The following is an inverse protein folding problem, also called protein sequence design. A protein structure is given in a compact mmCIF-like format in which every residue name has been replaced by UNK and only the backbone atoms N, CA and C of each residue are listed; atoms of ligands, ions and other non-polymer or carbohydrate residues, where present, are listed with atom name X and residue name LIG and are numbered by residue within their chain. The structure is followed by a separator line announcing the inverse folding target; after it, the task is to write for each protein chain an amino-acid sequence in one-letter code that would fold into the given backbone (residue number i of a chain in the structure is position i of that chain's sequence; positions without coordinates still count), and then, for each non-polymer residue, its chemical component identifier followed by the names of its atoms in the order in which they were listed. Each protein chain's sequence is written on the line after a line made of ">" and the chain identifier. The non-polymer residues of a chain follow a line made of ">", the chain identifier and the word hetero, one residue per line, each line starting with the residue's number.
data_IF_922708672693
#
_entry.id   IF_922708672693
#
_cell.length_a   1.000
_cell.length_b   1.000
_cell.length_c   1.000
_cell.angle_alpha   90.00
_cell.angle_beta   90.00
_cell.angle_gamma   90.00
#
_symmetry.space_group_name_H-M   'P 1'
#
loop_
_entity.id
_entity.type
_entity.pdbx_description
1 polymer ?
#
# COMPACT_ATOMS: atom_id res chain seq x y z
N UNK A 1 14.74 -36.45 14.61
CA UNK A 1 13.56 -36.19 14.05
C UNK A 1 13.74 -34.41 14.28
N UNK A 2 13.95 -33.48 13.22
CA UNK A 2 14.35 -32.44 13.42
C UNK A 2 12.76 -31.57 12.83
N UNK A 3 12.58 -30.74 13.64
CA UNK A 3 10.99 -29.93 13.74
C UNK A 3 12.12 -28.45 13.22
N UNK A 4 11.44 -28.70 12.04
CA UNK A 4 12.10 -27.16 11.26
C UNK A 4 11.42 -25.99 11.37
N UNK A 5 11.14 -26.04 12.69
CA UNK A 5 10.09 -24.85 12.70
C UNK A 5 10.69 -23.21 13.28
N UNK A 6 11.13 -22.43 12.40
CA UNK A 6 11.35 -20.91 12.97
C UNK A 6 10.49 -20.20 14.22
N UNK A 7 11.44 -20.58 14.95
CA UNK A 7 10.81 -19.72 16.26
C UNK A 7 10.47 -18.23 16.19
N UNK A 8 8.95 -18.06 15.75
CA UNK A 8 8.21 -16.96 16.05
C UNK A 8 8.07 -16.88 17.35
N UNK A 9 8.12 -15.20 18.13
CA UNK A 9 7.89 -14.69 19.09
C UNK A 9 6.20 -14.25 19.36
N UNK A 10 5.77 -14.91 20.50
CA UNK A 10 4.34 -14.02 20.29
C UNK A 10 4.24 -12.88 21.42
N UNK A 11 3.91 -11.88 21.49
CA UNK A 11 3.87 -10.75 22.48
C UNK A 11 2.51 -10.55 22.28
N UNK A 12 2.12 -10.23 23.59
CA UNK A 12 0.83 -9.49 23.64
C UNK A 12 0.52 -7.74 24.03
N UNK A 13 0.24 -6.95 23.67
CA UNK A 13 0.44 -5.86 23.97
C UNK A 13 -1.25 -5.02 25.01
N UNK A 14 -0.97 -4.81 26.39
CA UNK A 14 -1.95 -4.45 26.91
C UNK A 14 -3.17 -2.87 26.13
N UNK A 15 -4.45 -3.19 26.41
CA UNK A 15 -4.89 -2.15 25.73
C UNK A 15 -4.37 -0.68 26.23
N UNK A 16 -4.81 0.33 25.73
CA UNK A 16 -4.53 1.84 26.87
C UNK A 16 -5.59 1.60 28.12
N UNK A 17 -5.04 2.66 29.02
CA UNK A 17 -5.57 2.38 29.76
C UNK A 17 -7.08 3.14 30.08
N UNK A 18 -8.26 2.45 30.45
CA UNK A 18 -9.80 3.10 30.33
C UNK A 18 -10.24 2.46 29.35
N UNK A 19 -9.06 1.77 28.32
CA UNK A 19 -10.31 0.86 26.86
C UNK A 19 -10.70 -0.03 27.29
N UNK A 20 -11.57 -0.66 27.22
CA UNK A 20 -12.02 -1.82 26.99
C UNK A 20 -12.28 -2.85 25.69
N UNK A 21 -10.96 -2.89 24.84
CA UNK A 21 -10.58 -3.26 23.99
C UNK A 21 -9.78 -4.62 24.46
N UNK A 22 -9.77 -5.46 23.82
CA UNK A 22 -8.98 -7.17 24.03
C UNK A 22 -8.00 -6.34 23.77
N UNK A 23 -6.21 -6.73 24.28
CA UNK A 23 -5.24 -7.08 23.89
C UNK A 23 -4.81 -7.44 22.78
N UNK A 24 -3.57 -6.68 22.15
CA UNK A 24 -3.34 -6.90 20.57
C UNK A 24 -2.30 -7.70 20.53
N UNK A 25 -2.46 -8.94 19.68
CA UNK A 25 -1.46 -9.60 19.92
C UNK A 25 -0.67 -9.40 18.71
N UNK A 26 0.44 -9.23 19.01
CA UNK A 26 1.81 -9.54 17.66
C UNK A 26 2.32 -10.55 17.83
N UNK A 27 2.67 -11.44 16.25
CA UNK A 27 3.30 -12.38 16.08
C UNK A 27 5.04 -11.84 15.00
N UNK A 28 6.02 -11.77 15.94
CA UNK A 28 7.26 -11.31 15.23
C UNK A 28 7.61 -12.81 14.98
N UNK A 29 7.65 -12.68 13.07
CA UNK A 29 8.45 -13.41 12.62
C UNK A 29 9.67 -13.60 12.17
N UNK A 30 10.09 -14.35 12.35
CA UNK A 30 11.71 -15.13 12.22
C UNK A 30 12.64 -14.20 13.39
N UNK A 31 12.38 -14.71 14.51
CA UNK A 31 13.26 -13.89 15.78
C UNK A 31 14.78 -14.80 16.03
N UNK A 32 14.55 -15.63 15.56
CA UNK A 32 16.02 -16.55 16.49
C UNK A 32 17.44 -15.66 15.80
N UNK A 33 17.18 -14.15 14.91
CA UNK A 33 18.24 -13.54 15.11
C UNK A 33 18.36 -12.86 16.11
N UNK A 34 17.12 -12.10 16.66
CA UNK A 34 17.25 -11.38 17.94
C UNK A 34 17.66 -12.19 19.28
N UNK A 35 16.57 -13.63 19.46
CA UNK A 35 17.00 -14.21 20.82
C UNK A 35 18.65 -14.83 21.13
N UNK A 36 19.26 -14.65 20.10
CA UNK A 36 20.67 -15.93 19.89
C UNK A 36 22.04 -15.02 20.26
N UNK A 37 21.63 -13.90 21.20
CA UNK A 37 22.43 -12.36 20.88
C UNK A 37 23.84 -13.31 22.02
N UNK A 38 23.86 -14.17 22.28
CA UNK A 38 24.89 -14.78 23.23
C UNK A 38 25.96 -15.21 22.99
N UNK A 39 25.81 -16.02 22.00
CA UNK A 39 27.44 -16.38 20.80
C UNK A 39 27.03 -17.10 19.48
N UNK A 40 27.25 -16.05 18.21
CA UNK A 40 26.98 -16.25 17.20
C UNK A 40 27.47 -15.40 16.00
N UNK A 41 28.63 -15.84 16.00
CA UNK A 41 29.61 -15.19 14.75
C UNK A 41 28.74 -15.29 13.62
N UNK A 42 28.24 -13.88 13.27
CA UNK A 42 27.46 -13.94 12.00
C UNK A 42 28.08 -15.06 10.94
N UNK A 43 27.06 -15.27 10.75
CA UNK A 43 27.33 -16.19 9.30
C UNK A 43 27.62 -15.36 7.84
N UNK A 44 27.84 -15.83 7.13
CA UNK A 44 28.28 -14.99 5.65
C UNK A 44 26.87 -14.34 5.70
N UNK A 45 26.84 -12.73 5.36
CA UNK A 45 25.27 -12.24 4.94
C UNK A 45 24.60 -12.41 4.12
N UNK A 46 25.00 -13.04 3.30
CA UNK A 46 24.19 -13.79 2.36
C UNK A 46 22.89 -14.96 3.10
N UNK A 47 23.31 -15.21 4.27
CA UNK A 47 22.32 -16.25 4.72
C UNK A 47 21.03 -15.49 5.43
N UNK A 48 21.61 -14.13 6.12
CA UNK A 48 20.77 -13.08 6.87
C UNK A 48 19.17 -12.83 5.54
N UNK A 49 20.12 -12.20 4.51
CA UNK A 49 18.97 -11.36 3.86
C UNK A 49 18.18 -12.34 2.89
N UNK A 50 18.81 -13.67 2.74
CA UNK A 50 17.79 -14.62 2.37
C UNK A 50 16.49 -15.47 3.84
N UNK A 51 16.97 -15.17 4.94
CA UNK A 51 16.32 -15.31 6.04
C UNK A 51 15.08 -14.19 5.90
N UNK A 52 15.60 -12.92 5.85
CA UNK A 52 14.81 -11.66 6.00
C UNK A 52 13.57 -11.69 4.70
N UNK A 53 13.91 -12.24 3.50
CA UNK A 53 12.93 -12.47 2.18
C UNK A 53 12.36 -13.89 2.51
N UNK A 54 12.34 -14.57 3.26
CA UNK A 54 11.33 -15.56 3.95
C UNK A 54 10.64 -14.85 5.03
N UNK A 55 11.48 -14.02 6.00
CA UNK A 55 10.17 -13.18 7.18
C UNK A 55 9.14 -12.46 6.44
N UNK A 56 9.58 -11.73 5.09
CA UNK A 56 8.75 -10.75 4.79
C UNK A 56 7.24 -11.39 3.94
N UNK A 57 7.20 -12.70 3.44
CA UNK A 57 6.62 -13.50 2.77
C UNK A 57 5.43 -13.76 3.85
N UNK A 58 5.94 -14.20 5.40
CA UNK A 58 4.64 -14.61 6.17
C UNK A 58 4.32 -13.27 7.03
N UNK A 59 5.01 -11.93 6.60
CA UNK A 59 4.49 -11.03 7.36
C UNK A 59 3.32 -10.11 6.70
N UNK A 60 2.21 -9.51 7.60
CA UNK A 60 1.51 -8.89 7.35
C UNK A 60 2.21 -6.95 6.66
N UNK A 61 3.32 -6.99 8.17
CA UNK A 61 3.94 -5.25 8.24
C UNK A 61 5.13 -5.93 7.83
N UNK A 62 5.58 -5.17 7.66
CA UNK A 62 7.48 -5.74 7.51
C UNK A 62 8.13 -3.74 8.16
N UNK A 63 8.65 -4.14 9.56
CA UNK A 63 9.00 -2.77 9.63
C UNK A 63 11.03 -2.78 8.71
N UNK A 64 11.09 -2.17 7.70
CA UNK A 64 12.50 -1.78 7.50
C UNK A 64 13.25 -0.85 8.19
N UNK A 65 13.98 -1.75 9.28
CA UNK A 65 14.87 -0.25 10.43
C UNK A 65 15.97 0.02 9.04
N UNK A 66 16.38 1.04 9.26
CA UNK A 66 17.39 1.60 9.11
C UNK A 66 18.33 2.06 9.83
N UNK A 67 19.52 2.26 9.68
CA UNK A 67 20.62 2.75 10.51
C UNK A 67 20.55 4.49 10.18
N UNK A 68 20.51 5.66 10.94
CA UNK A 68 20.45 7.03 10.17
C UNK A 68 21.74 7.41 9.97
N UNK A 69 22.36 6.97 10.87
CA UNK A 69 23.76 7.16 10.80
C UNK A 69 24.64 6.78 9.28
N UNK A 70 24.28 6.14 8.73
CA UNK A 70 25.04 5.13 7.57
C UNK A 70 24.16 5.11 6.00
N UNK A 71 22.81 5.97 6.14
CA UNK A 71 22.22 5.90 4.87
C UNK A 71 21.61 5.17 4.21
N UNK A 72 21.26 4.57 3.21
CA UNK A 72 20.62 3.46 2.91
C UNK A 72 21.37 2.62 2.21
N UNK A 73 21.62 1.34 2.47
CA UNK A 73 22.78 0.07 1.82
C UNK A 73 21.71 -1.00 0.74
N UNK A 74 22.75 -1.06 -0.46
CA UNK A 74 22.40 -1.77 -1.91
C UNK A 74 20.89 -3.05 -1.06
N UNK A 75 21.38 -3.67 0.25
CA UNK A 75 20.95 -4.76 0.75
C UNK A 75 19.47 -4.15 1.31
N UNK A 76 18.92 -3.02 2.07
CA UNK A 76 17.84 -2.40 2.03
C UNK A 76 16.95 -2.05 0.98
N UNK A 77 17.57 -1.70 -0.02
CA UNK A 77 16.92 -1.94 -1.38
C UNK A 77 16.02 -2.84 -1.93
N UNK A 78 16.84 -4.21 -2.07
CA UNK A 78 16.67 -5.80 -1.96
C UNK A 78 15.31 -5.83 -1.26
N UNK A 79 15.33 -5.41 -0.11
CA UNK A 79 14.68 -5.47 0.84
C UNK A 79 13.15 -4.61 0.65
N UNK A 80 13.25 -4.03 0.34
CA UNK A 80 12.59 -2.80 -0.03
C UNK A 80 11.65 -3.54 -1.05
N UNK A 81 12.55 -3.58 -2.43
CA UNK A 81 11.98 -3.93 -3.37
C UNK A 81 10.98 -5.62 -3.04
N UNK A 82 11.29 -6.22 -2.42
CA UNK A 82 10.71 -7.70 -2.11
C UNK A 82 9.36 -7.44 -1.34
N UNK A 83 9.49 -6.09 -0.15
CA UNK A 83 8.63 -5.82 0.36
C UNK A 83 7.13 -5.08 -0.39
N UNK A 84 7.75 -4.52 -1.28
CA UNK A 84 6.73 -4.08 -2.63
C UNK A 84 6.74 -5.31 -3.89
N UNK A 85 6.91 -5.97 -4.04
CA UNK A 85 6.65 -7.15 -4.68
C UNK A 85 5.46 -7.93 -3.83
N UNK A 86 5.86 -8.62 -3.05
CA UNK A 86 4.96 -9.24 -1.77
C UNK A 86 3.89 -8.91 -1.59
N UNK A 87 3.78 -7.54 -1.92
CA UNK A 87 2.68 -6.56 -1.39
C UNK A 87 2.36 -6.45 0.11
N UNK A 88 3.40 -6.17 0.79
CA UNK A 88 3.57 -6.20 2.33
C UNK A 88 3.14 -4.92 2.66
N UNK A 89 2.72 -4.48 3.74
CA UNK A 89 2.68 -3.17 4.60
C UNK A 89 3.99 -3.25 5.05
N UNK A 90 4.57 -1.45 5.41
CA UNK A 90 5.93 -1.45 5.32
C UNK A 90 5.68 -0.05 6.25
N UNK A 91 6.42 -0.12 7.31
CA UNK A 91 6.88 1.06 7.97
C UNK A 91 8.39 1.18 7.88
N UNK A 92 9.00 2.18 7.86
CA UNK A 92 10.57 2.59 7.90
C UNK A 92 11.10 3.16 9.16
N UNK A 93 11.86 2.41 10.02
CA UNK A 93 12.28 2.81 11.07
C UNK A 93 13.64 2.92 11.24
N UNK A 94 13.93 4.75 10.71
CA UNK A 94 15.36 5.12 11.02
C UNK A 94 15.75 4.93 12.72
N UNK A 95 16.82 4.04 13.20
CA UNK A 95 17.37 4.07 14.05
C UNK A 95 18.48 4.84 14.04
N UNK A 96 18.82 4.39 15.77
CA UNK A 96 19.99 5.27 15.82
C UNK A 96 20.03 7.19 15.76
N UNK A 97 18.66 7.97 15.89
CA UNK A 97 18.36 9.30 15.51
C UNK A 97 19.41 9.70 16.20
N UNK A 98 19.55 10.16 17.54
CA UNK A 98 20.20 9.98 18.68
C UNK A 98 21.73 10.36 18.23
N UNK A 99 22.09 9.52 17.50
CA UNK A 99 23.89 9.41 17.21
C UNK A 99 23.73 10.00 15.69
N UNK A 100 22.99 11.32 15.43
CA UNK A 100 22.58 12.10 14.24
C UNK A 100 23.16 13.23 14.25
N UNK A 101 24.21 13.87 14.25
CA UNK A 101 24.67 15.22 14.61
C UNK A 101 24.51 15.98 14.01
N UNK A 102 24.61 17.68 14.64
CA UNK A 102 24.39 18.63 13.77
C UNK A 102 22.97 19.22 13.11
N UNK A 103 21.71 18.53 14.14
CA UNK A 103 20.78 18.18 13.91
C UNK A 103 19.93 20.40 13.76
N UNK A 104 19.91 20.51 12.40
CA UNK A 104 18.99 21.70 12.50
C UNK A 104 17.76 21.91 12.20
N UNK A 105 16.72 22.72 12.54
CA UNK A 105 15.72 22.51 12.17
C UNK A 105 15.18 21.82 10.99
N UNK A 106 15.61 21.73 9.83
CA UNK A 106 15.30 21.33 8.40
C UNK A 106 16.29 19.52 8.33
N UNK A 107 16.95 19.29 9.15
CA UNK A 107 17.56 17.95 9.31
C UNK A 107 16.25 16.93 8.75
N UNK A 108 15.39 17.27 9.78
CA UNK A 108 13.59 15.75 9.54
C UNK A 108 13.44 16.10 8.46
N UNK A 109 13.39 17.06 7.44
CA UNK A 109 12.86 17.57 6.23
C UNK A 109 13.49 16.65 5.03
N UNK A 110 14.97 16.84 5.15
CA UNK A 110 16.10 16.40 4.37
C UNK A 110 16.16 14.92 4.78
N UNK A 111 16.51 14.34 5.42
CA UNK A 111 16.43 13.17 6.03
C UNK A 111 15.26 12.23 5.00
N UNK A 112 13.82 12.58 5.49
CA UNK A 112 12.66 12.11 4.94
C UNK A 112 12.74 12.29 3.54
N UNK A 113 13.12 13.11 2.48
CA UNK A 113 13.16 13.09 1.45
C UNK A 113 14.30 12.32 0.47
N UNK A 114 15.90 12.20 1.50
CA UNK A 114 16.55 11.32 1.17
C UNK A 114 15.88 9.75 1.05
N UNK A 115 15.18 9.69 2.68
CA UNK A 115 14.63 8.13 2.13
C UNK A 115 14.17 7.50 1.30
N UNK A 116 13.06 8.87 0.95
CA UNK A 116 11.96 8.27 -0.03
C UNK A 116 12.91 8.29 -1.53
N UNK A 117 13.77 9.56 -1.35
CA UNK A 117 14.42 9.01 -3.02
C UNK A 117 15.14 8.16 -3.38
N UNK A 118 15.73 7.44 -2.42
CA UNK A 118 16.40 6.03 -1.98
C UNK A 118 15.76 5.32 -1.94
N UNK A 119 14.79 5.12 -1.38
CA UNK A 119 13.73 3.90 -1.53
C UNK A 119 12.43 4.00 -1.99
N UNK A 120 12.34 4.12 -3.55
CA UNK A 120 11.33 4.40 -4.37
C UNK A 120 10.31 3.51 -3.87
N UNK A 121 10.82 2.33 -3.95
CA UNK A 121 9.74 1.00 -3.62
C UNK A 121 8.82 0.89 -2.99
N UNK A 122 9.05 1.69 -1.79
CA UNK A 122 8.59 1.57 -0.63
C UNK A 122 8.39 3.45 -0.09
N UNK A 123 8.12 4.16 -1.33
CA UNK A 123 7.64 5.56 -0.96
C UNK A 123 6.87 6.02 -0.46
N UNK A 124 5.43 5.11 -0.75
CA UNK A 124 4.15 5.28 0.53
C UNK A 124 4.49 4.93 2.00
N UNK A 125 5.31 4.23 2.31
CA UNK A 125 5.89 3.91 3.76
C UNK A 125 5.98 4.90 4.93
N UNK A 126 5.79 5.19 6.00
CA UNK A 126 5.86 6.11 6.60
C UNK A 126 6.99 5.75 7.33
N UNK A 127 7.61 7.02 7.92
CA UNK A 127 9.02 6.68 8.62
C UNK A 127 9.21 7.06 9.79
N UNK A 128 9.91 6.74 10.50
CA UNK A 128 10.16 6.55 12.21
C UNK A 128 11.12 7.22 12.16
N UNK A 129 11.48 8.19 12.74
CA UNK A 129 12.83 8.14 13.46
C UNK A 129 12.92 7.68 15.13
N UNK A 130 13.24 6.91 15.35
CA UNK A 130 13.27 6.66 16.69
C UNK A 130 14.94 6.01 17.25
N UNK A 131 15.41 5.99 18.25
CA UNK A 131 16.54 5.52 18.83
C UNK A 131 16.16 4.51 20.31
N UNK A 132 16.57 3.31 20.00
CA UNK A 132 16.65 1.66 20.66
C UNK A 132 17.39 2.25 21.54
N UNK A 133 18.90 3.05 21.46
CA UNK A 133 19.89 3.30 22.51
C UNK A 133 18.69 3.85 24.30
N UNK A 134 18.46 5.16 23.73
CA UNK A 134 17.70 5.89 24.51
C UNK A 134 16.07 5.45 24.47
N UNK A 135 16.16 4.75 23.90
CA UNK A 135 14.08 4.51 24.31
C UNK A 135 13.11 5.98 23.56
N UNK A 136 14.12 6.30 22.63
CA UNK A 136 12.99 7.70 22.30
C UNK A 136 12.08 7.26 21.09
N UNK A 137 10.89 7.50 21.08
CA UNK A 137 9.92 7.54 20.23
C UNK A 137 9.73 5.96 19.54
N UNK A 138 10.41 4.53 20.51
CA UNK A 138 10.24 3.13 20.18
C UNK A 138 8.84 3.00 20.52
N UNK A 139 8.04 3.49 21.33
CA UNK A 139 6.43 2.92 21.54
C UNK A 139 5.89 3.65 20.04
N UNK A 140 6.17 4.60 19.70
CA UNK A 140 5.45 4.75 18.28
C UNK A 140 5.45 3.95 17.27
N UNK A 141 6.64 2.75 17.15
CA UNK A 141 6.43 1.80 16.31
C UNK A 141 5.16 0.69 16.60
N UNK A 142 4.70 0.82 17.39
CA UNK A 142 3.25 -0.43 17.76
C UNK A 142 1.88 0.53 16.97
N UNK A 143 1.89 2.19 17.35
CA UNK A 143 0.51 2.73 16.37
C UNK A 143 0.74 2.82 15.34
N UNK A 144 2.39 2.96 14.59
CA UNK A 144 2.28 2.60 13.08
C UNK A 144 1.90 1.60 12.62
N UNK A 145 2.32 0.16 13.25
CA UNK A 145 1.99 -1.40 13.03
C UNK A 145 0.45 -0.99 12.91
N UNK A 146 -0.24 -0.68 13.43
CA UNK A 146 -1.29 -0.81 13.50
C UNK A 146 -2.30 -0.02 12.52
N UNK A 147 -2.06 1.03 12.03
CA UNK A 147 -1.94 2.23 11.25
C UNK A 147 -1.83 1.35 9.76
N UNK A 148 -0.64 1.11 10.08
CA UNK A 148 -0.51 0.14 8.43
C UNK A 148 -0.98 -0.98 7.97
N UNK A 149 -1.67 -1.61 9.49
CA UNK A 149 -2.66 -3.33 9.34
C UNK A 149 -3.87 -2.28 8.55
N UNK A 150 -4.71 -1.44 9.30
CA UNK A 150 -5.30 -0.67 9.10
C UNK A 150 -5.79 -0.09 7.63
N UNK A 151 -4.60 0.59 7.15
CA UNK A 151 -4.29 0.97 5.52
C UNK A 151 -4.62 -0.18 4.68
N UNK A 152 -3.41 -1.59 5.27
CA UNK A 152 -3.18 -2.28 4.29
C UNK A 152 -5.02 -3.95 4.34
N UNK A 153 -5.73 -3.71 4.98
CA UNK A 153 -7.15 -3.99 5.15
C UNK A 153 -8.24 -3.50 4.67
N UNK A 154 -7.90 -1.71 4.25
CA UNK A 154 -9.00 -0.96 3.99
C UNK A 154 -9.68 -0.96 2.56
N UNK A 155 -10.77 -1.12 2.54
CA UNK A 155 -11.65 -1.88 1.73
C UNK A 155 -12.72 -0.02 1.20
N UNK A 156 -12.33 0.41 0.48
CA UNK A 156 -12.85 1.66 -0.73
C UNK A 156 -14.11 1.13 -1.19
N UNK A 157 -15.44 1.29 -1.43
CA UNK A 157 -16.67 1.57 -2.01
C UNK A 157 -16.23 1.80 -3.95
N UNK A 158 -16.75 0.95 -4.44
CA UNK A 158 -16.56 1.44 -5.77
C UNK A 158 -17.31 2.81 -6.59
N UNK A 159 -18.39 3.25 -5.90
CA UNK A 159 -18.78 4.74 -6.21
C UNK A 159 -17.88 5.68 -6.17
N UNK A 160 -16.75 5.75 -4.63
CA UNK A 160 -15.95 6.73 -4.00
C UNK A 160 -15.03 6.09 -4.81
N UNK A 161 -14.37 5.36 -5.44
CA UNK A 161 -12.96 5.04 -6.76
C UNK A 161 -13.22 5.28 -7.40
N UNK A 162 -14.72 5.48 -8.12
CA UNK A 162 -15.09 5.80 -9.67
C UNK A 162 -15.34 7.58 -9.74
N UNK A 163 -15.30 8.00 -8.62
CA UNK A 163 -15.40 9.35 -8.35
C UNK A 163 -14.06 10.01 -8.22
N UNK A 164 -13.00 9.52 -7.50
CA UNK A 164 -11.50 9.94 -7.87
C UNK A 164 -11.33 9.59 -9.05
N UNK A 165 -11.55 8.41 -9.71
CA UNK A 165 -11.08 8.22 -11.27
C UNK A 165 -11.45 9.24 -11.81
N UNK A 166 -12.97 9.58 -12.22
CA UNK A 166 -13.34 10.64 -13.11
C UNK A 166 -13.06 11.89 -12.88
N UNK A 167 -12.10 12.23 -11.86
CA UNK A 167 -11.55 13.44 -11.35
C UNK A 167 -10.09 13.71 -11.98
N UNK A 168 -9.36 12.23 -11.57
CA UNK A 168 -8.14 12.30 -12.42
C UNK A 168 -8.26 12.74 -13.94
N UNK A 169 -9.28 11.61 -14.49
CA UNK A 169 -9.28 11.52 -15.66
C UNK A 169 -9.23 12.93 -16.82
N UNK A 170 -10.45 13.83 -15.82
CA UNK A 170 -11.07 15.18 -16.00
C UNK A 170 -9.73 16.25 -15.95
N UNK A 171 -8.49 15.83 -14.70
CA UNK A 171 -7.60 16.63 -14.41
C UNK A 171 -6.52 16.34 -15.59
N UNK A 172 -6.02 15.17 -15.91
CA UNK A 172 -5.38 15.50 -16.49
C UNK A 172 -5.97 13.63 -17.59
N UNK A 173 -6.08 13.60 -18.86
CA UNK A 173 -6.99 12.74 -19.84
C UNK A 173 -5.46 12.11 -20.13
N UNK A 174 -5.56 10.52 -20.05
CA UNK A 174 -5.07 9.84 -20.89
C UNK A 174 -3.78 10.09 -21.86
N UNK A 175 -2.66 10.32 -22.41
CA UNK A 175 -2.32 10.80 -23.32
C UNK A 175 -2.25 9.98 -24.94
N UNK A 176 -2.46 10.24 -26.09
CA UNK A 176 -2.84 9.80 -27.08
C UNK A 176 -1.66 9.71 -27.41
N UNK A 177 -1.53 8.26 -27.90
CA UNK A 177 0.11 7.65 -29.20
C UNK A 177 0.07 8.85 -30.49
N UNK A 178 0.63 8.79 -30.64
CA UNK A 178 1.59 9.65 -32.07
C UNK A 178 0.11 8.87 -33.47
N UNK A 179 -0.17 7.76 -33.63
CA UNK A 179 -0.84 7.24 -34.56
C UNK A 179 -2.55 7.72 -34.02
N UNK A 180 -2.75 8.88 -32.77
CA UNK A 180 -4.06 9.00 -32.25
C UNK A 180 -4.82 7.60 -31.42
N UNK A 181 -4.23 6.75 -31.30
CA UNK A 181 -4.71 5.77 -30.27
C UNK A 181 -4.71 6.41 -28.99
N UNK A 182 -5.77 6.46 -27.98
CA UNK A 182 -5.69 6.93 -26.89
C UNK A 182 -6.28 5.77 -25.59
N UNK A 183 -5.75 5.74 -24.49
CA UNK A 183 -6.50 4.65 -23.69
C UNK A 183 -8.13 5.06 -23.23
N UNK A 184 -9.07 4.58 -23.47
CA UNK A 184 -10.61 4.94 -22.63
C UNK A 184 -10.85 4.17 -21.68
N UNK A 185 -10.48 4.87 -20.58
CA UNK A 185 -10.69 4.30 -19.47
C UNK A 185 -12.34 4.38 -18.71
N UNK A 186 -12.72 2.76 -18.51
CA UNK A 186 -14.14 2.90 -18.22
C UNK A 186 -14.83 3.25 -16.57
N UNK A 187 -14.10 2.52 -15.95
CA UNK A 187 -14.34 2.39 -14.49
C UNK A 187 -13.35 1.46 -13.92
N UNK A 188 -13.59 1.46 -12.60
CA UNK A 188 -12.42 0.79 -11.48
C UNK A 188 -13.02 0.46 -10.23
N UNK A 189 -12.52 -0.89 -9.49
CA UNK A 189 -12.94 -1.09 -8.29
C UNK A 189 -11.94 -2.00 -7.51
N UNK A 190 -11.89 -2.22 -6.14
CA UNK A 190 -11.41 -2.79 -5.71
C UNK A 190 -11.68 -4.22 -5.50
N UNK A 191 -11.13 -5.41 -5.87
CA UNK A 191 -11.29 -6.63 -5.81
C UNK A 191 -9.97 -7.64 -4.70
N UNK A 192 -9.57 -7.51 -4.07
CA UNK A 192 -8.53 -7.51 -2.97
C UNK A 192 -8.38 -6.35 -2.19
N UNK A 193 -7.82 -7.06 -0.39
CA UNK A 193 -7.68 -6.05 0.72
C UNK A 193 -6.67 -6.99 0.95
N UNK A 194 -5.07 -6.75 1.49
CA UNK A 194 -4.19 -7.04 1.95
C UNK A 194 -3.20 -7.78 0.20
N UNK A 195 -2.13 -6.76 -0.46
CA UNK A 195 -2.68 -5.68 -0.54
C UNK A 195 -4.11 -4.96 -1.80
N UNK A 196 -4.33 -3.64 -0.95
CA UNK A 196 -5.41 -3.21 -2.13
C UNK A 196 -5.54 -3.49 -3.27
N UNK A 197 -6.04 -4.26 -3.67
CA UNK A 197 -5.87 -4.18 -5.42
C UNK A 197 -6.95 -3.53 -5.89
N UNK A 198 -6.70 -2.58 -6.80
CA UNK A 198 -7.27 -2.02 -7.62
C UNK A 198 -7.65 -2.64 -9.38
N UNK A 199 -8.25 -2.99 -9.68
CA UNK A 199 -8.31 -3.55 -11.17
C UNK A 199 -9.26 -2.28 -12.28
N UNK A 200 -8.50 -1.66 -13.14
CA UNK A 200 -8.91 -0.64 -14.29
C UNK A 200 -9.56 -1.28 -15.06
N UNK A 201 -10.32 -0.64 -15.44
CA UNK A 201 -10.78 -1.41 -16.97
C UNK A 201 -10.96 -0.38 -18.05
N UNK A 202 -10.13 -0.75 -19.08
CA UNK A 202 -10.14 0.43 -20.18
C UNK A 202 -10.62 -0.42 -21.93
N UNK A 203 -10.30 0.15 -22.84
CA UNK A 203 -10.22 -0.54 -23.91
C UNK A 203 -8.92 -1.53 -24.18
N UNK A 204 -7.43 -0.74 -24.32
CA UNK A 204 -6.62 -1.75 -24.65
C UNK A 204 -5.64 -0.95 -23.34
N UNK A 205 -5.13 -2.08 -21.95
CA UNK A 205 -4.07 -1.74 -20.86
C UNK A 205 -2.60 -1.09 -21.59
N UNK A 206 -2.20 -1.69 -22.95
CA UNK A 206 -1.48 -1.10 -23.52
C UNK A 206 -1.16 0.04 -24.10
N UNK A 207 -2.53 0.65 -24.29
CA UNK A 207 -2.46 2.24 -24.35
C UNK A 207 -2.11 2.86 -22.58
N UNK A 208 -2.38 2.48 -21.86
CA UNK A 208 -1.88 3.28 -20.41
C UNK A 208 -0.48 3.20 -20.13
N UNK A 209 0.24 4.11 -20.11
CA UNK A 209 2.05 4.20 -20.03
C UNK A 209 1.84 4.33 -18.88
N UNK A 210 3.45 3.46 -17.93
CA UNK A 210 3.78 3.81 -16.89
C UNK A 210 3.83 4.95 -16.31
N UNK A 211 4.16 6.32 -17.11
CA UNK A 211 3.85 7.70 -16.31
C UNK A 211 2.18 7.91 -15.99
N UNK A 212 1.66 7.42 -16.64
CA UNK A 212 -0.11 7.51 -16.43
C UNK A 212 -0.27 6.88 -15.37
N UNK A 213 -0.19 5.58 -15.26
CA UNK A 213 0.14 4.62 -14.26
C UNK A 213 0.13 5.41 -12.74
N UNK A 214 1.84 5.72 -12.77
CA UNK A 214 2.38 6.60 -11.65
C UNK A 214 0.95 7.60 -11.53
N UNK A 215 1.07 8.24 -12.16
CA UNK A 215 -0.07 9.51 -12.19
C UNK A 215 -1.20 9.03 -11.36
N UNK A 216 -2.17 8.41 -11.64
CA UNK A 216 -3.18 7.48 -11.49
C UNK A 216 -2.88 7.11 -10.08
N UNK A 217 -2.02 6.44 -9.51
CA UNK A 217 -1.45 5.81 -7.73
C UNK A 217 -0.57 6.77 -7.27
N UNK A 218 -0.87 8.24 -7.83
CA UNK A 218 -0.35 9.33 -6.53
C UNK A 218 -1.34 9.69 -6.77
N UNK A 219 -2.72 10.30 -7.17
CA UNK A 219 -4.10 10.57 -7.63
C UNK A 219 -4.88 10.10 -6.46
N UNK A 220 -4.74 8.93 -6.49
CA UNK A 220 -5.69 7.67 -6.43
C UNK A 220 -5.01 8.08 -4.23
N UNK A 221 -3.98 8.18 -4.03
CA UNK A 221 -3.21 8.30 -2.92
C UNK A 221 -3.65 9.46 -2.26
N UNK A 222 -3.80 10.39 -3.09
CA UNK A 222 -3.79 11.45 -2.71
C UNK A 222 -5.37 12.23 -2.57
N UNK A 223 -5.89 11.53 -2.65
CA UNK A 223 -7.07 12.03 -2.85
C UNK A 223 -8.28 10.72 -1.52
N UNK A 224 -7.74 9.46 -1.26
CA UNK A 224 -8.23 8.86 -0.42
C UNK A 224 -7.27 8.90 0.33
N UNK A 225 -7.70 9.08 1.33
CA UNK A 225 -7.01 9.17 2.92
C UNK A 225 -7.00 6.99 2.92
N UNK A 226 -5.47 7.08 4.01
CA UNK A 226 -5.75 5.77 4.72
C UNK A 226 -5.35 4.34 3.66
N UNK A 227 -4.24 5.05 2.80
CA UNK A 227 -3.51 4.32 2.35
C UNK A 227 -2.19 4.39 2.24
N UNK A 228 -1.79 4.95 3.32
CA UNK A 228 -0.39 5.34 3.97
C UNK A 228 0.44 3.82 4.46
N UNK A 229 1.49 3.15 4.30
CA UNK A 229 1.84 2.02 5.20
C UNK A 229 1.61 0.91 4.17
N UNK A 230 0.72 1.05 2.83
CA UNK A 230 0.41 -0.32 2.31
C UNK A 230 0.69 0.46 1.12
N UNK A 231 1.08 -1.08 -0.20
CA UNK A 231 1.79 -0.43 -1.93
C UNK A 231 -0.20 -0.70 -2.25
N UNK A 232 -0.46 -0.20 -3.56
CA UNK A 232 -1.94 -0.52 -3.72
C UNK A 232 -1.47 -1.22 -4.95
N UNK A 233 -1.80 -2.26 -5.55
CA UNK A 233 -1.87 -3.32 -6.61
C UNK A 233 -2.31 -2.97 -7.83
N UNK A 234 -2.45 -2.18 -9.02
CA UNK A 234 -2.89 -1.81 -9.99
C UNK A 234 -2.85 -2.71 -11.26
N UNK A 235 -3.90 -3.26 -11.54
CA UNK A 235 -4.39 -4.19 -12.83
C UNK A 235 -5.04 -3.57 -13.42
N UNK A 236 -4.57 -3.67 -14.71
CA UNK A 236 -5.60 -2.68 -16.35
C UNK A 236 -6.25 -3.86 -17.42
N UNK A 237 -7.54 -4.13 -17.19
CA UNK A 237 -7.87 -5.33 -17.92
C UNK A 237 -8.66 -4.08 -19.27
N UNK A 238 -8.55 -5.25 -20.21
CA UNK A 238 -9.35 -4.65 -21.48
C UNK A 238 -10.73 -5.53 -21.56
N UNK A 239 -11.63 -4.55 -21.79
CA UNK A 239 -12.66 -5.00 -21.48
C UNK A 239 -13.10 -5.73 -22.81
N UNK A 240 -13.62 -7.24 -22.41
CA UNK A 240 -14.07 -8.04 -23.92
C UNK A 240 -15.60 -7.49 -24.24
N UNK A 241 -15.92 -7.76 -25.37
CA UNK A 241 -17.20 -6.78 -25.88
C UNK A 241 -18.42 -7.65 -25.10
N UNK A 242 -18.60 -8.66 -24.75
CA UNK A 242 -19.33 -9.68 -23.63
C UNK A 242 -19.85 -8.53 -21.93
N UNK A 243 -18.80 -8.29 -21.99
CA UNK A 243 -19.24 -7.94 -20.18
C UNK A 243 -19.47 -6.52 -20.76
N UNK A 244 -19.53 -5.50 -21.50
CA UNK A 244 -20.49 -4.67 -21.98
C UNK A 244 -22.00 -4.82 -21.66
N UNK A 245 -22.42 -5.76 -22.67
CA UNK A 245 -24.17 -5.97 -22.21
C UNK A 245 -24.92 -6.43 -21.15
N UNK A 246 -23.62 -7.20 -19.82
CA UNK A 246 -24.08 -7.37 -19.34
C UNK A 246 -23.96 -6.47 -17.41
N UNK A 247 -23.16 -5.29 -17.95
CA UNK A 247 -23.14 -3.79 -17.10
C UNK A 247 -23.90 -2.84 -17.31
N UNK A 248 -24.40 -2.75 -18.47
CA UNK A 248 -25.31 -1.82 -18.92
C UNK A 248 -26.53 -2.33 -18.85
N UNK A 249 -26.96 -3.87 -18.58
CA UNK A 249 -28.51 -4.42 -17.98
C UNK A 249 -28.23 -4.36 -16.35
N UNK A 250 -27.61 -4.87 -16.26
CA UNK A 250 -27.20 -4.70 -14.62
C UNK A 250 -27.38 -2.72 -13.74
N UNK A 251 -26.84 -2.11 -14.61
CA UNK A 251 -27.09 -0.51 -14.16
C UNK A 251 -28.25 0.33 -14.77
N UNK A 252 -29.41 -0.21 -15.22
CA UNK A 252 -30.22 0.13 -15.89
C UNK A 252 -30.36 1.28 -17.33
N UNK A 253 -30.72 1.10 -18.28
CA UNK A 253 -31.17 1.60 -19.51
C UNK A 253 -31.55 2.99 -19.09
N UNK A 254 -30.80 4.33 -19.24
CA UNK A 254 -31.96 5.63 -19.28
C UNK A 254 -32.36 4.78 -20.51
N UNK A 255 -34.06 5.47 -20.38
CA UNK A 255 -35.07 5.28 -21.26
C UNK A 255 -34.71 5.32 -22.72
N UNK A 256 -34.89 4.58 -23.93
CA UNK A 256 -35.15 5.15 -25.06
C UNK A 256 -36.17 5.41 -25.44
N UNK A 257 -36.47 6.35 -25.66
CA UNK A 257 -37.84 7.11 -25.76
C UNK A 257 -38.90 6.84 -26.08
N UNK A 258 -39.91 6.16 -24.90
CA UNK A 258 -41.39 6.09 -25.77
C UNK A 258 -41.99 6.88 -26.62
N UNK A 259 -41.86 6.29 -27.73
CA UNK A 259 -43.13 6.84 -28.83
C UNK A 259 -44.57 6.82 -28.13
N UNK A 260 -44.75 8.11 -27.86
CA UNK A 260 -45.93 8.38 -27.35
C UNK A 260 -47.33 7.79 -28.55
N UNK A 261 -48.06 6.47 -27.22
CA UNK A 261 -49.02 6.27 -27.74
C UNK A 261 -49.97 6.95 -26.64
N UNK A 262 -51.09 7.67 -27.06
CA UNK A 262 -52.17 8.79 -26.61
C UNK A 262 -53.05 7.59 -26.46
N UNK A 263 -53.45 7.36 -25.66
CA UNK A 263 -55.03 7.28 -24.61
C UNK A 263 -55.45 8.39 -24.19
N UNK A 264 -57.10 8.32 -24.61
CA UNK A 264 -58.05 9.69 -24.07
C UNK A 264 -58.60 9.06 -23.15
N UNK A 265 -59.11 10.00 -22.03
CA UNK A 265 -60.18 9.20 -21.15
C UNK A 265 -60.79 10.75 -20.46
N UNK A 266 -61.28 10.97 -20.26
CA UNK A 266 -61.95 12.16 -19.68
C UNK A 266 -63.44 11.97 -18.82
N UNK A 267 -63.33 12.23 -17.62
CA UNK A 267 -64.24 12.36 -16.98
C UNK A 267 -64.54 11.26 -16.07
N UNK A 268 -65.01 11.10 -14.88
CA UNK A 268 -66.65 11.33 -14.37
C UNK A 268 -66.40 12.12 -12.99
N UNK A 269 -67.30 12.96 -13.02
CA UNK A 269 -68.29 13.70 -11.54
C UNK A 269 -67.78 12.53 -10.27
#
# INVERSE_FOLDING_TARGET
>A
GTTRDTIDAVMERPPPTGSSDPPTIYRFVDTAGIRRKGKVEFGPEFFMVNRALRAIRRADVALLVLDATQGVAEQDCVLAQKIADDGRACVIVCNKWDAVVDKDSSTYDKSVKYFRDELPQVRWAPILFTSAATGQRVGKVYGAVDEALKAHRRRVSTAVLNEVLRDAILWQPPPARRNGAQAKIYYCNQVSTRPPTVVVFCNDPKLITDNYRRYLDRKFRESLDGFEATPIRWIYRGRRARDMRRQRAMNGQPGDGGLGTSYPFPHAM
#
